data_IF_968953343760
#
_entry.id   IF_968953343760
#
_cell.length_a   1.000
_cell.length_b   1.000
_cell.length_c   1.000
_cell.angle_alpha   90.00
_cell.angle_beta   90.00
_cell.angle_gamma   90.00
#
_symmetry.space_group_name_H-M   'P 1'
#
loop_
_entity.id
_entity.type
_entity.pdbx_description
1 polymer ?
#
# COMPACT_ATOMS: atom_id res chain seq x y z
N UNK A 1 -1.04 -21.04 -12.70
CA UNK A 1 -0.43 -19.90 -12.25
C UNK A 1 0.32 -20.48 -10.85
N UNK A 2 1.37 -19.65 -10.58
CA UNK A 2 2.28 -20.02 -9.50
C UNK A 2 2.07 -19.30 -8.04
N UNK A 3 2.38 -20.37 -7.07
CA UNK A 3 1.95 -19.59 -5.37
C UNK A 3 3.80 -18.31 -5.40
N UNK A 4 3.39 -17.26 -4.01
CA UNK A 4 4.52 -16.80 -4.05
C UNK A 4 5.46 -17.65 -3.05
N UNK A 5 4.94 -18.74 -2.38
CA UNK A 5 6.23 -20.11 -2.20
C UNK A 5 6.99 -20.66 -3.32
N UNK A 6 6.13 -20.48 -4.24
CA UNK A 6 6.92 -21.11 -5.05
C UNK A 6 7.56 -20.86 -6.11
N UNK A 7 7.05 -19.08 -6.35
CA UNK A 7 8.22 -17.98 -6.99
C UNK A 7 9.55 -18.09 -6.53
N UNK A 8 8.97 -17.82 -4.88
CA UNK A 8 10.23 -17.95 -4.05
C UNK A 8 11.11 -19.09 -3.92
N UNK A 9 10.74 -20.08 -3.94
CA UNK A 9 11.91 -21.05 -4.04
C UNK A 9 12.28 -20.86 -5.20
N UNK A 10 11.42 -21.34 -6.42
CA UNK A 10 12.94 -21.30 -7.75
C UNK A 10 13.42 -20.06 -7.99
N UNK A 11 13.45 -18.94 -7.22
CA UNK A 11 14.17 -17.39 -7.00
C UNK A 11 15.62 -18.03 -6.13
N UNK A 12 15.30 -18.93 -5.39
CA UNK A 12 16.34 -18.93 -4.71
C UNK A 12 17.34 -20.16 -5.55
N UNK A 13 16.29 -21.14 -5.98
CA UNK A 13 16.95 -22.07 -6.93
C UNK A 13 18.25 -21.74 -7.56
N UNK A 14 17.36 -20.87 -8.42
CA UNK A 14 18.06 -20.04 -9.52
C UNK A 14 19.11 -19.31 -9.09
N UNK A 15 19.29 -18.37 -8.49
CA UNK A 15 20.47 -17.91 -7.82
C UNK A 15 21.45 -18.57 -7.51
N UNK A 16 21.05 -20.28 -6.38
CA UNK A 16 21.82 -21.04 -6.06
C UNK A 16 22.85 -21.32 -7.39
N UNK A 17 22.01 -22.05 -8.40
CA UNK A 17 22.18 -22.37 -9.77
C UNK A 17 24.00 -21.70 -10.13
N UNK A 18 23.74 -20.55 -10.38
CA UNK A 18 24.62 -19.50 -10.80
C UNK A 18 25.99 -18.90 -10.04
N UNK A 19 26.01 -19.72 -9.08
CA UNK A 19 26.94 -19.69 -7.46
C UNK A 19 26.60 -18.50 -6.24
N UNK A 20 25.26 -18.24 -6.58
CA UNK A 20 24.70 -17.31 -5.55
C UNK A 20 24.89 -17.93 -4.03
N UNK A 21 25.50 -17.19 -2.95
CA UNK A 21 25.90 -17.69 -1.79
C UNK A 21 24.08 -17.33 -0.90
N UNK A 22 23.43 -18.08 -0.61
CA UNK A 22 22.21 -17.58 -0.02
C UNK A 22 22.22 -17.81 1.10
N UNK A 23 21.65 -16.90 2.12
CA UNK A 23 21.77 -16.77 3.78
C UNK A 23 20.63 -16.77 4.09
N UNK A 24 19.77 -17.33 5.51
CA UNK A 24 18.72 -17.21 5.94
C UNK A 24 19.03 -16.73 7.27
N UNK A 25 19.34 -14.73 7.28
CA UNK A 25 19.74 -14.62 8.67
C UNK A 25 18.98 -12.98 8.80
N UNK A 26 18.71 -12.36 10.01
CA UNK A 26 18.01 -11.40 10.07
C UNK A 26 19.14 -9.84 9.68
N UNK A 27 19.37 -8.93 8.88
CA UNK A 27 20.16 -8.03 8.94
C UNK A 27 20.00 -7.06 9.68
N UNK A 28 20.57 -6.92 10.45
CA UNK A 28 20.67 -5.48 11.49
C UNK A 28 21.19 -4.18 11.60
N UNK A 29 22.05 -3.92 10.30
CA UNK A 29 22.49 -3.01 10.49
C UNK A 29 23.44 -2.82 8.72
N UNK A 30 24.43 -2.02 8.47
CA UNK A 30 24.90 -1.52 6.97
C UNK A 30 25.95 -0.46 7.95
N UNK A 31 27.22 -0.71 8.00
CA UNK A 31 27.90 -0.28 8.09
C UNK A 31 29.17 0.19 7.15
N UNK A 32 29.78 1.40 6.51
CA UNK A 32 30.65 1.50 6.07
C UNK A 32 32.00 2.29 6.89
N UNK A 33 32.85 1.71 7.08
CA UNK A 33 34.79 2.38 7.01
C UNK A 33 35.60 2.22 5.48
N UNK A 34 35.54 0.72 5.53
CA UNK A 34 36.83 0.75 4.08
C UNK A 34 35.54 0.08 3.11
N UNK A 35 34.65 -0.63 3.99
CA UNK A 35 33.98 -1.43 2.21
C UNK A 35 32.58 -1.14 3.62
N UNK A 36 31.37 -1.50 2.61
CA UNK A 36 30.11 -1.85 3.03
C UNK A 36 30.27 -3.07 3.67
N UNK A 37 29.45 -3.36 4.98
CA UNK A 37 29.55 -4.34 5.52
C UNK A 37 27.91 -4.38 6.04
N UNK A 38 27.20 -5.40 5.41
CA UNK A 38 26.00 -5.86 6.32
C UNK A 38 26.09 -6.63 7.35
N UNK A 39 25.73 -6.03 8.67
CA UNK A 39 25.48 -6.77 10.06
C UNK A 39 24.07 -7.55 10.23
N UNK A 40 24.65 -8.66 10.53
CA UNK A 40 23.61 -9.60 10.95
C UNK A 40 22.95 -10.65 12.15
N UNK A 41 22.45 -11.37 12.71
CA UNK A 41 22.61 -12.26 13.89
C UNK A 41 23.23 -12.79 13.90
N UNK A 42 23.81 -13.42 12.90
CA UNK A 42 24.79 -14.73 12.90
C UNK A 42 26.41 -14.32 12.08
N UNK A 43 26.57 -13.35 11.56
CA UNK A 43 27.62 -12.43 11.44
C UNK A 43 27.94 -11.31 10.63
N UNK A 44 29.08 -10.65 9.92
CA UNK A 44 29.26 -10.00 9.16
C UNK A 44 29.42 -10.34 7.93
N UNK A 45 28.96 -9.73 6.49
CA UNK A 45 29.22 -9.61 5.62
C UNK A 45 30.07 -8.24 5.02
N UNK A 46 30.75 -8.43 4.69
CA UNK A 46 31.73 -7.32 3.81
C UNK A 46 31.81 -7.62 2.26
N UNK A 47 31.41 -6.15 1.41
CA UNK A 47 30.60 -6.31 0.22
C UNK A 47 31.38 -4.68 -0.28
N UNK A 48 31.55 -5.04 -2.17
CA UNK A 48 31.91 -3.90 -2.27
C UNK A 48 30.51 -2.64 -3.19
N UNK A 49 29.42 -3.63 -2.70
CA UNK A 49 28.07 -3.14 -3.52
C UNK A 49 27.12 -3.67 -2.59
N UNK A 50 25.89 -3.01 -1.96
CA UNK A 50 25.00 -3.69 -1.41
C UNK A 50 23.14 -3.32 -2.38
N UNK A 51 22.78 -4.12 -2.45
CA UNK A 51 20.79 -3.82 -2.90
C UNK A 51 20.28 -4.32 -1.88
N UNK A 52 19.74 -2.89 -1.43
CA UNK A 52 18.45 -3.02 -0.32
C UNK A 52 17.19 -3.60 -0.83
N UNK A 53 16.56 -4.66 -0.69
CA UNK A 53 15.34 -4.99 -1.20
C UNK A 53 14.50 -5.63 -0.28
N UNK A 54 14.41 -5.04 0.59
CA UNK A 54 13.93 -5.33 2.05
C UNK A 54 12.02 -5.21 2.21
N UNK A 55 11.43 -4.87 0.79
CA UNK A 55 10.02 -4.38 0.83
C UNK A 55 9.95 -3.35 1.43
N UNK A 56 8.39 -2.99 1.78
CA UNK A 56 7.62 -2.09 2.30
C UNK A 56 6.49 -2.74 3.54
N UNK A 57 6.40 -2.02 4.30
CA UNK A 57 5.60 -2.18 5.63
C UNK A 57 4.58 -1.19 5.17
N UNK A 58 3.33 -1.20 5.03
CA UNK A 58 2.24 -0.57 4.75
C UNK A 58 2.11 -0.24 6.19
N UNK A 59 1.19 0.95 6.28
CA UNK A 59 0.12 1.74 7.84
C UNK A 59 -1.09 0.95 7.26
N UNK A 60 -1.62 -0.02 8.00
CA UNK A 60 -2.81 -0.45 7.88
C UNK A 60 -3.83 0.23 9.03
N UNK A 61 -4.45 0.83 8.60
CA UNK A 61 -5.19 1.84 9.96
C UNK A 61 -6.44 1.31 10.47
N UNK A 62 -6.55 0.84 11.83
CA UNK A 62 -7.88 0.02 12.53
C UNK A 62 -9.00 0.48 11.84
N UNK A 63 -9.19 0.46 10.87
CA UNK A 63 -11.05 0.65 10.12
C UNK A 63 -11.85 -0.70 10.30
N UNK A 64 -13.14 -0.36 11.01
CA UNK A 64 -13.70 -1.37 11.03
C UNK A 64 -14.06 -1.70 9.39
N UNK A 65 -14.08 -3.00 9.08
CA UNK A 65 -14.41 -4.12 7.92
C UNK A 65 -13.24 -3.55 6.88
N UNK A 66 -12.32 -2.79 6.85
CA UNK A 66 -11.29 -2.66 6.10
C UNK A 66 -10.63 -4.33 5.84
N UNK A 67 -10.06 -5.03 7.14
CA UNK A 67 -9.52 -5.98 6.49
C UNK A 67 -9.81 -7.12 6.13
N UNK A 68 -11.52 -7.14 6.55
CA UNK A 68 -12.20 -8.07 5.70
C UNK A 68 -12.90 -8.02 4.08
N UNK A 69 -12.30 -7.00 3.26
CA UNK A 69 -12.89 -6.52 2.17
C UNK A 69 -11.37 -5.71 1.22
N UNK A 70 -10.36 -6.73 2.00
CA UNK A 70 -9.21 -6.34 1.36
C UNK A 70 -8.87 -7.46 -0.02
N UNK A 71 -9.13 -6.52 -0.74
CA UNK A 71 -9.16 -7.64 -2.61
C UNK A 71 -10.85 -7.50 -3.10
N UNK A 72 -11.60 -7.40 -2.19
CA UNK A 72 -12.87 -7.19 -2.45
C UNK A 72 -13.77 -5.78 -1.92
N UNK A 73 -12.64 -4.59 -2.97
CA UNK A 73 -13.42 -3.61 -2.91
C UNK A 73 -12.59 -2.59 -2.06
N UNK A 74 -11.70 -3.19 -1.28
CA UNK A 74 -10.67 -2.46 -0.80
C UNK A 74 -8.92 -2.79 -1.46
N UNK A 75 -8.50 -1.81 -1.81
CA UNK A 75 -6.77 -1.88 -1.99
C UNK A 75 -6.10 -0.53 -1.60
N UNK A 76 -4.72 -1.04 -1.89
CA UNK A 76 -3.29 -0.09 -2.03
C UNK A 76 -2.47 0.52 -2.82
N UNK A 77 -3.38 -0.14 -4.41
CA UNK A 77 -2.39 0.35 -5.51
C UNK A 77 -3.07 0.55 -6.21
N UNK A 78 -3.55 2.37 -6.75
CA UNK A 78 -4.51 2.44 -7.98
C UNK A 78 -3.62 1.86 -9.34
N UNK A 79 -2.68 2.41 -9.02
CA UNK A 79 -1.85 1.82 -10.87
C UNK A 79 -2.12 0.47 -11.01
N UNK A 80 -2.02 -0.46 -10.04
CA UNK A 80 -2.73 -2.05 -10.28
C UNK A 80 -4.06 -2.41 -10.36
N UNK A 81 -4.88 -1.61 -9.80
CA UNK A 81 -6.19 -1.85 -9.58
C UNK A 81 -7.54 -0.75 -10.02
N UNK A 82 -7.01 0.74 -10.82
CA UNK A 82 -7.75 1.52 -11.38
C UNK A 82 -8.56 0.80 -12.04
N UNK A 83 -8.16 0.48 -13.50
CA UNK A 83 -9.14 -0.55 -14.35
C UNK A 83 -10.03 -1.25 -13.97
N UNK A 84 -10.09 -2.07 -12.35
CA UNK A 84 -11.42 -2.73 -12.28
C UNK A 84 -12.40 -1.45 -12.25
N UNK A 85 -12.19 -0.27 -11.77
CA UNK A 85 -13.23 0.97 -11.15
C UNK A 85 -13.40 1.56 -12.32
N UNK A 86 -13.29 1.77 -13.48
CA UNK A 86 -13.65 2.60 -14.63
C UNK A 86 -15.27 2.97 -14.36
N UNK A 87 -15.28 3.61 -14.43
CA UNK A 87 -16.62 4.42 -14.57
C UNK A 87 -17.69 4.36 -13.15
N UNK A 88 -17.03 3.67 -12.13
CA UNK A 88 -17.16 3.57 -10.66
C UNK A 88 -16.72 4.65 -9.90
N UNK A 89 -17.77 4.97 -8.70
CA UNK A 89 -17.55 5.84 -7.55
C UNK A 89 -16.28 5.28 -6.61
N UNK A 90 -15.31 5.75 -6.22
CA UNK A 90 -14.20 5.76 -5.31
C UNK A 90 -13.84 6.60 -4.44
N UNK A 91 -13.02 5.95 -3.15
CA UNK A 91 -12.25 6.94 -2.36
C UNK A 91 -10.82 6.08 -2.19
N UNK A 92 -10.18 7.69 -1.64
CA UNK A 92 -8.73 7.33 -1.59
C UNK A 92 -8.50 7.89 0.32
N UNK A 93 -8.15 7.15 0.79
CA UNK A 93 -7.93 7.36 2.28
C UNK A 93 -6.73 7.97 2.48
N UNK A 94 -6.29 9.07 3.07
CA UNK A 94 -5.03 9.72 2.95
C UNK A 94 -4.48 11.06 3.02
N UNK A 95 -3.93 11.69 3.08
CA UNK A 95 -3.17 13.02 3.37
C UNK A 95 -2.46 13.80 2.54
N UNK A 96 -1.56 13.07 1.92
CA UNK A 96 0.17 13.41 1.85
C UNK A 96 -0.22 12.96 0.14
N UNK A 97 1.36 13.50 -0.20
CA UNK A 97 1.49 12.89 -1.63
C UNK A 97 1.61 11.79 -1.94
N UNK A 98 1.47 10.64 -1.81
CA UNK A 98 1.03 9.42 -1.57
C UNK A 98 -0.47 9.32 -2.02
N UNK A 99 -1.08 9.61 -1.42
CA UNK A 99 -3.13 9.80 -0.99
C UNK A 99 -2.58 10.90 -2.94
N UNK A 100 -2.03 11.64 -3.34
CA UNK A 100 -2.61 12.59 -3.92
C UNK A 100 -1.98 12.24 -5.65
N UNK A 101 -0.69 11.03 -5.40
CA UNK A 101 -0.85 10.27 -6.82
C UNK A 101 -1.87 9.08 -6.88
N UNK A 102 -2.13 8.64 -5.79
CA UNK A 102 -3.09 7.59 -5.96
C UNK A 102 -4.83 8.23 -6.64
N UNK A 103 -4.85 9.06 -6.18
CA UNK A 103 -5.96 10.27 -6.82
C UNK A 103 -5.87 10.38 -8.36
N UNK A 104 -4.58 10.75 -8.71
CA UNK A 104 -4.30 10.74 -9.94
C UNK A 104 -4.62 10.01 -10.63
N UNK A 105 -4.08 8.62 -10.52
CA UNK A 105 -4.20 7.47 -11.11
C UNK A 105 -5.69 6.82 -11.08
N UNK A 106 -6.29 7.37 -10.26
CA UNK A 106 -7.98 7.33 -10.12
C UNK A 106 -8.88 7.98 -11.10
N UNK A 107 -8.51 9.42 -11.14
CA UNK A 107 -9.42 10.78 -12.09
C UNK A 107 -9.66 10.25 -13.31
N UNK A 108 -8.69 9.89 -14.17
CA UNK A 108 -8.64 9.24 -15.56
C UNK A 108 -9.38 8.47 -15.42
N UNK A 109 -10.33 7.03 -14.81
CA UNK A 109 -10.56 5.98 -15.04
C UNK A 109 -12.27 6.02 -14.26
N UNK A 110 -12.23 6.52 -12.90
CA UNK A 110 -13.08 6.51 -12.42
C UNK A 110 -14.54 7.78 -12.88
N UNK A 111 -15.57 7.07 -12.42
CA UNK A 111 -16.59 7.90 -12.02
C UNK A 111 -16.43 9.12 -11.10
N UNK A 112 -16.33 9.38 -9.89
CA UNK A 112 -15.66 9.95 -8.87
C UNK A 112 -14.91 9.53 -8.39
N UNK A 113 -13.94 10.35 -7.30
CA UNK A 113 -13.25 10.04 -6.53
C UNK A 113 -13.04 11.36 -5.50
N UNK A 114 -13.58 10.26 -4.02
CA UNK A 114 -13.46 10.93 -3.23
C UNK A 114 -12.25 10.98 -1.81
N UNK A 115 -11.91 11.62 -1.52
CA UNK A 115 -10.50 11.60 -0.69
C UNK A 115 -11.49 11.60 0.67
N UNK A 116 -10.90 11.17 1.73
CA UNK A 116 -11.47 10.88 3.06
C UNK A 116 -9.90 10.74 3.95
N UNK A 117 -10.13 11.77 4.58
CA UNK A 117 -8.99 12.67 5.76
C UNK A 117 -8.89 11.54 6.68
N UNK A 118 -9.92 11.32 7.03
CA UNK A 118 -10.37 10.41 8.48
C UNK A 118 -9.47 11.25 9.40
N UNK A 119 -9.45 12.80 9.63
CA UNK A 119 -9.33 13.64 10.39
C UNK A 119 -8.12 14.03 10.35
N UNK A 120 -7.28 14.07 9.77
CA UNK A 120 -5.92 14.47 9.53
C UNK A 120 -6.09 16.03 8.32
N UNK A 121 -5.04 16.77 8.64
CA UNK A 121 -5.63 17.94 7.75
C UNK A 121 -4.69 17.18 6.09
N UNK A 122 -5.43 18.00 5.72
CA UNK A 122 -4.12 17.65 3.82
C UNK A 122 -3.33 18.40 4.04
N UNK A 123 -2.13 17.42 3.60
CA UNK A 123 -0.66 17.73 3.65
C UNK A 123 -0.02 17.48 1.93
N UNK A 124 -1.00 17.80 0.92
CA UNK A 124 -0.69 17.68 -0.56
C UNK A 124 -1.92 18.63 -0.87
N UNK A 125 -1.87 19.19 -2.49
CA UNK A 125 -2.38 19.91 -3.02
C UNK A 125 -3.22 19.28 -3.80
N UNK A 126 -4.83 18.88 -3.84
CA UNK A 126 -5.41 18.16 -4.40
C UNK A 126 -6.15 18.52 -5.64
N UNK A 127 -6.62 17.86 -6.88
CA UNK A 127 -7.15 18.64 -7.94
C UNK A 127 -8.62 18.84 -7.43
N UNK A 128 -9.03 20.17 -8.14
CA UNK A 128 -10.65 20.71 -7.62
C UNK A 128 -11.65 19.72 -7.79
N UNK A 129 -11.53 18.93 -8.92
CA UNK A 129 -12.42 17.89 -9.12
C UNK A 129 -12.64 15.89 -7.74
N UNK A 130 -11.41 16.60 -7.25
CA UNK A 130 -11.65 15.87 -6.07
C UNK A 130 -12.73 16.54 -4.69
N UNK A 131 -13.74 15.54 -4.43
CA UNK A 131 -14.75 15.52 -3.30
C UNK A 131 -14.14 15.34 -2.49
N UNK A 132 -13.63 15.93 -1.29
CA UNK A 132 -12.51 16.03 0.04
C UNK A 132 -14.13 16.11 1.32
N UNK A 133 -13.22 14.99 1.88
CA UNK A 133 -14.32 14.38 3.39
C UNK A 133 -13.34 14.66 4.18
N UNK A 134 -13.21 15.58 5.38
CA UNK A 134 -12.48 15.82 6.46
C UNK A 134 -12.52 14.87 7.66
N UNK A 135 -13.77 14.31 7.78
CA UNK A 135 -14.09 13.53 9.13
C UNK A 135 -13.64 12.08 9.10
N UNK A 136 -13.79 11.88 9.98
CA UNK A 136 -13.25 10.37 10.65
C UNK A 136 -14.12 9.07 9.75
N UNK A 137 -13.17 8.10 9.77
CA UNK A 137 -13.33 7.07 9.13
C UNK A 137 -14.59 6.04 10.07
N UNK A 138 -15.33 5.78 10.23
CA UNK A 138 -16.40 4.83 11.21
C UNK A 138 -16.29 3.90 11.25
N UNK A 139 -16.66 3.19 9.61
CA UNK A 139 -16.69 1.84 9.14
C UNK A 139 -16.16 1.52 7.52
N UNK A 140 -15.88 0.81 7.03
CA UNK A 140 -15.93 0.41 5.22
C UNK A 140 -17.29 -0.61 5.71
N UNK A 141 -17.89 -0.16 4.95
CA UNK A 141 -19.34 -0.95 4.72
C UNK A 141 -19.01 -1.68 3.62
N UNK A 142 -19.86 -3.56 3.88
CA UNK A 142 -20.08 -4.49 3.05
C UNK A 142 -20.29 -5.56 3.46
N UNK A 143 -20.53 -6.59 2.67
CA UNK A 143 -20.35 -7.91 3.35
C UNK A 143 -19.39 -8.60 2.31
N UNK A 144 -19.91 -9.36 1.19
CA UNK A 144 -18.93 -9.34 0.44
C UNK A 144 -17.67 -8.52 -0.07
N UNK A 145 -18.32 -7.31 -0.46
CA UNK A 145 -17.55 -6.28 -1.36
C UNK A 145 -17.62 -5.20 -0.22
N UNK A 146 -17.35 -3.95 -1.14
CA UNK A 146 -17.32 -2.74 -0.71
C UNK A 146 -18.49 -2.01 -1.40
N UNK A 147 -19.32 -1.71 -0.28
CA UNK A 147 -20.74 -0.58 -1.10
C UNK A 147 -20.78 0.76 -0.12
N UNK A 148 -19.71 1.41 0.74
CA UNK A 148 -19.87 2.74 1.39
C UNK A 148 -18.60 2.58 2.23
N UNK A 149 -18.51 3.89 2.83
CA UNK A 149 -17.13 4.13 4.21
C UNK A 149 -18.96 5.17 5.14
N UNK A 150 -18.76 4.49 6.05
CA UNK A 150 -19.38 5.83 6.95
C UNK A 150 -18.40 5.96 7.79
N UNK A 151 -18.85 7.45 7.90
CA UNK A 151 -17.82 8.90 8.64
C UNK A 151 -18.70 9.01 9.80
N UNK A 152 -17.81 9.99 10.56
CA UNK A 152 -17.77 10.22 11.79
C UNK A 152 -19.55 11.54 11.76
N UNK A 153 -20.34 10.56 12.26
CA UNK A 153 -21.65 11.79 12.60
C UNK A 153 -22.83 10.51 11.51
N UNK A 154 -22.57 9.82 10.97
CA UNK A 154 -23.08 9.13 10.60
C UNK A 154 -23.04 9.08 9.14
N UNK A 155 -23.04 10.20 8.67
CA UNK A 155 -23.16 10.12 6.95
C UNK A 155 -22.23 8.93 6.29
N UNK A 156 -22.82 8.52 5.51
CA UNK A 156 -22.51 7.51 3.90
C UNK A 156 -22.05 7.93 2.58
N UNK A 157 -20.73 7.60 2.61
CA UNK A 157 -20.33 8.33 1.36
C UNK A 157 -20.46 6.57 0.42
N UNK A 158 -21.30 6.58 -0.68
CA UNK A 158 -21.51 5.34 -1.41
C UNK A 158 -20.69 5.45 -2.46
N UNK A 159 -20.11 4.11 -2.59
CA UNK A 159 -18.66 3.67 -3.72
C UNK A 159 -18.47 2.24 -3.23
N UNK A 160 -18.02 1.86 -4.62
CA UNK A 160 -17.59 0.51 -4.66
C UNK A 160 -15.97 0.12 -4.18
N UNK A 161 -15.25 0.95 -4.60
CA UNK A 161 -13.55 0.83 -4.34
C UNK A 161 -13.28 1.73 -2.87
N UNK A 162 -12.29 1.61 -1.80
CA UNK A 162 -11.55 2.06 -1.50
C UNK A 162 -9.76 1.71 -1.40
N UNK A 163 -9.18 3.14 -1.56
CA UNK A 163 -7.86 2.81 -2.18
C UNK A 163 -6.99 3.71 -0.63
N UNK A 164 -6.11 2.41 0.36
CA UNK A 164 -5.86 3.10 1.77
C UNK A 164 -4.55 3.57 0.94
N UNK A 165 -4.10 4.75 1.09
CA UNK A 165 -2.97 5.70 0.96
C UNK A 165 -2.32 6.43 2.24
N UNK A 166 -2.27 5.89 2.85
CA UNK A 166 -1.29 6.19 4.48
C UNK A 166 -0.14 6.06 4.36
N UNK A 167 0.85 5.70 3.12
CA UNK A 167 1.90 5.49 2.88
C UNK A 167 2.97 4.47 3.60
N UNK A 168 4.31 4.39 3.38
CA UNK A 168 4.80 3.35 4.17
C UNK A 168 5.76 3.60 5.23
N UNK A 169 5.52 2.89 6.01
CA UNK A 169 6.24 3.20 7.38
C UNK A 169 7.68 2.53 6.97
#
# INVERSE_FOLDING_TARGET
PISGAELERQGIEGAKAVGVKFVTTEAVGLTYTNKLTVETLDGNYPSDAVILATGASRATPRIPGLAGLEGHGVSYCATCDAHFYRGKDVAVVGSGEYALHEVQALLPVAASVTLLLNGAPPAAEFPPEVTVRPEKIDAILGEQKVTGVQLAGGDVVELVGVFVALGVA
#
